data_IF_018968744578
#
_entry.id   IF_018968744578
#
_cell.length_a   1.000
_cell.length_b   1.000
_cell.length_c   1.000
_cell.angle_alpha   90.00
_cell.angle_beta   90.00
_cell.angle_gamma   90.00
#
_symmetry.space_group_name_H-M   'P 1'
#
loop_
_entity.id
_entity.type
_entity.pdbx_description
1 polymer ?
#
# COMPACT_ATOMS: atom_id res chain seq x y z
N UNK A 1 -14.36 0.48 1.25
CA UNK A 1 -13.57 1.59 1.69
C UNK A 1 -14.51 1.97 3.20
N UNK A 2 -13.52 2.13 3.97
CA UNK A 2 -14.35 2.56 5.25
C UNK A 2 -14.92 3.56 5.51
N UNK A 3 -15.34 4.50 4.24
CA UNK A 3 -16.14 5.87 4.36
C UNK A 3 -17.49 5.75 3.33
N UNK A 4 -17.67 4.52 2.99
CA UNK A 4 -18.75 4.80 1.52
C UNK A 4 -20.02 4.92 1.68
N UNK A 5 -20.70 4.53 2.63
CA UNK A 5 -21.86 5.16 3.11
C UNK A 5 -22.03 6.87 3.23
N UNK A 6 -20.79 7.35 3.06
CA UNK A 6 -20.93 8.46 3.33
C UNK A 6 -20.74 9.75 2.23
N UNK A 7 -20.15 8.74 1.27
CA UNK A 7 -19.88 9.41 0.01
C UNK A 7 -20.90 9.05 -1.44
N UNK A 8 -22.07 8.91 -1.01
CA UNK A 8 -23.04 8.83 -1.77
C UNK A 8 -22.69 8.11 -3.26
N UNK A 9 -21.82 6.80 -3.24
CA UNK A 9 -21.20 6.59 -4.41
C UNK A 9 -22.44 6.10 -5.37
N UNK A 10 -22.23 6.65 -6.74
CA UNK A 10 -22.92 5.83 -7.60
C UNK A 10 -22.39 4.03 -7.92
N UNK A 11 -23.54 3.78 -8.75
CA UNK A 11 -23.40 2.26 -8.93
C UNK A 11 -22.00 1.36 -9.16
N UNK A 12 -21.48 2.95 -10.02
CA UNK A 12 -20.29 2.17 -10.82
C UNK A 12 -19.24 2.62 -9.93
N UNK A 13 -18.96 3.92 -9.38
CA UNK A 13 -17.74 3.62 -7.97
C UNK A 13 -18.16 2.18 -7.03
N UNK A 14 -19.74 2.46 -6.75
CA UNK A 14 -19.51 1.27 -5.65
C UNK A 14 -18.98 -0.19 -6.16
N UNK A 15 -18.96 -0.26 -7.11
CA UNK A 15 -18.46 -1.67 -7.84
C UNK A 15 -17.25 -1.52 -8.03
N UNK A 16 -16.82 -0.43 -8.90
CA UNK A 16 -14.54 -0.22 -8.51
C UNK A 16 -14.70 -0.48 -6.98
N UNK A 17 -15.01 0.60 -6.32
CA UNK A 17 -14.31 0.02 -4.58
C UNK A 17 -14.42 -1.23 -4.01
N UNK A 18 -15.54 -1.83 -4.55
CA UNK A 18 -15.78 -3.22 -3.55
C UNK A 18 -14.93 -4.35 -4.04
N UNK A 19 -14.48 -4.21 -5.57
CA UNK A 19 -13.41 -4.97 -6.19
C UNK A 19 -12.45 -4.43 -6.12
N UNK A 20 -12.07 -3.48 -6.26
CA UNK A 20 -10.59 -3.00 -5.25
C UNK A 20 -10.24 -3.14 -3.80
N UNK A 21 -11.58 -2.94 -3.06
CA UNK A 21 -11.26 -3.50 -1.57
C UNK A 21 -10.86 -5.19 -1.66
N UNK A 22 -11.28 -5.66 -2.42
CA UNK A 22 -10.60 -7.22 -2.34
C UNK A 22 -9.51 -7.68 -2.55
N UNK A 23 -8.89 -6.93 -3.61
CA UNK A 23 -7.44 -6.92 -4.50
C UNK A 23 -6.44 -6.19 -3.90
N UNK A 24 -6.84 -4.68 -3.47
CA UNK A 24 -5.42 -4.55 -3.07
C UNK A 24 -4.95 -4.32 -2.24
N UNK A 25 -5.65 -4.94 -0.55
CA UNK A 25 -4.85 -5.44 0.26
C UNK A 25 -4.00 -6.39 0.54
N UNK A 26 -4.63 -7.60 -0.11
CA UNK A 26 -3.46 -9.15 -0.56
C UNK A 26 -2.61 -8.20 -1.39
N UNK A 27 -2.48 -7.53 -2.22
CA UNK A 27 -1.72 -7.47 -3.01
C UNK A 27 -0.14 -6.85 -1.61
N UNK A 28 -0.76 -5.86 -1.37
CA UNK A 28 0.14 -4.61 -0.19
C UNK A 28 1.05 -6.03 0.59
N UNK A 29 -0.26 -6.63 1.20
CA UNK A 29 0.37 -7.91 2.55
C UNK A 29 1.30 -8.71 1.83
N UNK A 30 0.80 -9.05 0.25
CA UNK A 30 2.00 -9.81 -0.74
C UNK A 30 3.85 -9.31 -0.60
N UNK A 31 3.81 -8.10 -0.54
CA UNK A 31 4.56 -6.94 -0.63
C UNK A 31 5.07 -6.90 0.74
N UNK A 32 4.72 -6.51 1.97
CA UNK A 32 4.76 -6.72 3.07
C UNK A 32 5.66 -8.00 3.59
N UNK A 33 4.98 -9.42 3.53
CA UNK A 33 5.30 -10.44 3.48
C UNK A 33 7.00 -11.01 2.86
N UNK A 34 7.24 -10.16 1.54
CA UNK A 34 7.90 -10.49 0.70
C UNK A 34 9.27 -9.50 1.61
N UNK A 35 9.05 -8.54 2.34
CA UNK A 35 10.45 -7.34 2.63
C UNK A 35 10.64 -8.03 4.23
N UNK A 36 9.12 -8.81 4.96
CA UNK A 36 9.82 -9.81 5.62
C UNK A 36 10.67 -10.92 5.86
N UNK A 37 10.50 -11.52 4.92
CA UNK A 37 11.13 -12.40 4.20
C UNK A 37 12.61 -12.26 3.65
N UNK A 38 13.01 -11.28 3.04
CA UNK A 38 14.04 -10.36 2.69
C UNK A 38 14.85 -10.06 4.02
N UNK A 39 14.32 -9.38 4.51
CA UNK A 39 15.16 -9.20 6.06
C UNK A 39 15.48 -10.45 7.10
N UNK A 40 14.75 -11.40 7.08
CA UNK A 40 15.04 -12.85 7.54
C UNK A 40 16.20 -13.31 7.01
N UNK A 41 16.22 -13.02 5.16
CA UNK A 41 17.59 -13.97 4.45
C UNK A 41 18.77 -12.86 5.24
N UNK A 42 18.56 -11.47 5.01
CA UNK A 42 19.63 -10.50 5.13
C UNK A 42 20.61 -10.34 6.29
N UNK A 43 19.61 -10.88 7.70
CA UNK A 43 20.29 -11.45 8.79
C UNK A 43 20.85 -12.83 9.05
N UNK A 44 20.43 -14.22 8.07
CA UNK A 44 21.13 -14.86 8.26
C UNK A 44 22.46 -14.93 7.43
N UNK A 45 22.44 -13.92 6.30
CA UNK A 45 23.96 -13.70 5.51
C UNK A 45 24.83 -12.73 6.48
N UNK A 46 24.06 -11.70 7.19
CA UNK A 46 24.75 -10.77 8.41
C UNK A 46 25.52 -12.07 9.51
N UNK A 47 25.30 -13.22 9.70
CA UNK A 47 25.71 -13.75 10.58
C UNK A 47 26.51 -14.74 10.18
N UNK A 48 26.86 -15.23 8.76
CA UNK A 48 27.39 -16.53 8.33
C UNK A 48 28.73 -15.35 7.65
N UNK A 49 29.22 -14.21 7.81
CA UNK A 49 30.20 -13.19 8.22
C UNK A 49 30.74 -13.09 6.97
N UNK A 50 30.30 -13.84 5.47
CA UNK A 50 31.00 -13.69 4.51
C UNK A 50 30.74 -13.46 3.10
N UNK A 51 29.97 -12.89 3.07
CA UNK A 51 29.23 -12.27 1.93
C UNK A 51 28.67 -10.53 1.34
N UNK A 52 29.23 -9.76 1.40
CA UNK A 52 29.31 -8.37 1.46
C UNK A 52 28.49 -8.40 0.15
N UNK A 53 28.38 -8.75 -0.83
CA UNK A 53 28.35 -9.12 -2.68
C UNK A 53 26.33 -9.06 -2.09
N UNK A 54 26.07 -10.22 -1.87
CA UNK A 54 24.91 -10.84 -1.42
C UNK A 54 24.23 -9.78 -0.31
N UNK A 55 25.39 -9.67 0.85
CA UNK A 55 24.17 -8.70 1.89
C UNK A 55 23.80 -7.32 1.28
N UNK A 56 24.69 -7.10 0.15
CA UNK A 56 24.46 -5.26 -0.28
C UNK A 56 23.32 -5.53 -1.81
N UNK A 57 23.47 -6.80 -2.50
CA UNK A 57 21.72 -7.31 -3.15
C UNK A 57 20.98 -7.16 -2.31
N UNK A 58 20.82 -7.76 -1.10
CA UNK A 58 19.59 -7.82 -0.19
C UNK A 58 19.23 -6.41 0.65
N UNK A 59 20.03 -5.73 0.92
CA UNK A 59 19.84 -3.86 1.17
C UNK A 59 19.21 -3.23 -0.02
N UNK A 60 19.79 -3.47 -1.01
CA UNK A 60 19.08 -2.86 -2.32
C UNK A 60 17.58 -3.33 -3.00
N UNK A 61 17.23 -4.18 -2.59
CA UNK A 61 16.11 -5.23 -2.80
C UNK A 61 15.14 -5.18 -2.13
N UNK A 62 15.30 -4.66 -0.54
CA UNK A 62 14.83 -4.62 0.40
C UNK A 62 14.24 -3.19 0.34
N UNK A 63 14.93 -2.17 0.05
CA UNK A 63 14.90 -0.77 -0.06
C UNK A 63 13.94 -0.42 -1.32
N UNK A 64 14.15 -1.59 -2.43
CA UNK A 64 13.05 -1.45 -3.83
C UNK A 64 11.64 -1.83 -3.29
N UNK A 65 11.53 -2.63 -2.62
CA UNK A 65 10.17 -3.35 -2.28
C UNK A 65 9.41 -2.78 -1.24
N UNK A 66 10.49 -1.48 -0.50
CA UNK A 66 9.68 -0.76 0.70
C UNK A 66 9.32 0.68 -0.13
N UNK A 67 10.57 1.04 -1.00
CA UNK A 67 9.63 2.07 -2.30
C UNK A 67 8.51 1.66 -2.87
N UNK A 68 8.17 0.53 -3.21
CA UNK A 68 6.74 -0.33 -3.91
C UNK A 68 5.93 0.08 -2.42
N UNK A 69 5.93 -0.29 -1.72
CA UNK A 69 4.62 0.22 -0.55
C UNK A 69 4.39 1.46 -0.73
N UNK A 70 5.18 2.66 -0.79
CA UNK A 70 4.89 3.90 -0.63
C UNK A 70 4.42 4.60 -1.84
N UNK A 71 4.82 3.89 -2.92
CA UNK A 71 4.45 3.67 -4.36
C UNK A 71 2.78 3.47 -4.29
N UNK A 72 2.47 2.24 -3.49
CA UNK A 72 0.78 2.02 -3.60
C UNK A 72 0.40 2.53 -2.87
N UNK A 73 0.74 3.45 -1.94
CA UNK A 73 -0.22 4.65 -1.33
C UNK A 73 -0.47 5.31 -2.03
N UNK A 74 0.58 5.91 -2.40
CA UNK A 74 0.24 7.18 -3.54
C UNK A 74 -0.65 7.00 -4.65
N UNK A 75 -0.57 5.58 -5.25
CA UNK A 75 -1.23 5.10 -6.39
C UNK A 75 -3.24 5.07 -5.50
N UNK A 76 -2.86 4.61 -3.72
CA UNK A 76 -3.80 4.38 -3.45
C UNK A 76 -4.81 5.82 -3.66
N UNK A 77 -4.20 7.09 -3.33
CA UNK A 77 -4.68 8.18 -3.23
C UNK A 77 -5.45 8.48 -4.93
N UNK A 78 -4.65 8.47 -5.44
CA UNK A 78 -4.77 8.73 -7.02
C UNK A 78 -6.25 7.88 -7.52
N UNK A 79 -6.24 6.74 -7.48
CA UNK A 79 -7.23 6.02 -7.80
C UNK A 79 -8.23 6.40 -7.14
N UNK A 80 -8.53 6.46 -5.88
CA UNK A 80 -9.72 7.48 -5.23
C UNK A 80 -10.56 8.73 -5.67
N UNK A 81 -9.33 9.66 -6.34
CA UNK A 81 -9.11 10.87 -6.79
C UNK A 81 -9.78 10.75 -8.28
N UNK A 82 -9.48 9.32 -9.03
CA UNK A 82 -9.84 9.69 -11.00
C UNK A 82 -11.63 9.12 -10.46
N UNK A 83 -11.73 8.10 -9.53
CA UNK A 83 -12.80 7.23 -9.59
C UNK A 83 -14.25 8.27 -8.73
N UNK A 84 -13.64 9.29 -7.81
CA UNK A 84 -14.34 9.98 -6.98
C UNK A 84 -14.72 11.49 -8.29
N UNK A 85 -16.02 11.93 -7.72
CA UNK A 85 -15.98 13.48 -7.92
C UNK A 85 -15.26 14.63 -7.08
N UNK A 86 -14.86 15.96 -7.46
CA UNK A 86 -13.87 16.56 -6.33
C UNK A 86 -14.75 17.05 -5.17
N UNK A 87 -16.15 17.00 -4.89
CA UNK A 87 -17.47 16.98 -3.91
C UNK A 87 -16.66 15.18 -3.23
N UNK A 88 -17.03 14.44 -3.48
CA UNK A 88 -16.57 13.37 -2.96
C UNK A 88 -15.47 13.61 -2.42
N UNK A 89 -14.54 13.51 -3.03
CA UNK A 89 -12.69 13.42 -2.88
C UNK A 89 -13.05 14.25 -1.42
N UNK A 90 -13.48 16.43 -1.70
CA UNK A 90 -13.27 16.85 -0.62
C UNK A 90 -13.98 16.40 0.83
N UNK A 91 -14.78 15.64 0.66
CA UNK A 91 -15.64 15.35 1.67
C UNK A 91 -14.54 13.93 2.40
N UNK A 92 -14.12 13.08 1.70
CA UNK A 92 -13.34 11.70 1.76
C UNK A 92 -12.13 12.65 3.00
N UNK A 93 -11.80 13.30 2.84
CA UNK A 93 -10.27 14.23 3.06
C UNK A 93 -10.65 14.57 4.21
N UNK A 94 -11.96 15.33 4.41
CA UNK A 94 -12.88 15.72 5.71
C UNK A 94 -12.43 14.77 6.57
N UNK A 95 -13.49 13.10 6.05
CA UNK A 95 -13.68 12.43 7.03
C UNK A 95 -12.16 11.26 7.44
N UNK A 96 -11.12 11.78 7.34
CA UNK A 96 -9.60 11.27 8.08
C UNK A 96 -9.52 12.14 8.53
N UNK A 97 -9.52 13.61 7.98
CA UNK A 97 -8.95 14.76 9.39
C UNK A 97 -9.38 14.42 10.35
N UNK A 98 -10.98 13.94 10.43
CA UNK A 98 -11.36 14.39 11.62
C UNK A 98 -11.84 12.88 12.49
N UNK A 99 -11.36 11.72 11.97
CA UNK A 99 -10.42 10.59 12.94
C UNK A 99 -8.89 11.01 13.89
N UNK A 100 -9.19 10.88 15.30
CA UNK A 100 -8.19 11.00 15.75
C UNK A 100 -7.11 9.35 15.74
N UNK A 101 -6.17 9.74 15.02
CA UNK A 101 -5.09 8.61 15.32
C UNK A 101 -4.94 7.44 16.49
#
# INVERSE_FOLDING_TARGET
MKNEAALNLNAEQKAFFADWMKKMPERREGVERKIAELRIELRQVILEGSNREKRDQLIQKIGTEEAHILMMRALCVESVREHLTPAQFKQLVALYEKKPS
#
